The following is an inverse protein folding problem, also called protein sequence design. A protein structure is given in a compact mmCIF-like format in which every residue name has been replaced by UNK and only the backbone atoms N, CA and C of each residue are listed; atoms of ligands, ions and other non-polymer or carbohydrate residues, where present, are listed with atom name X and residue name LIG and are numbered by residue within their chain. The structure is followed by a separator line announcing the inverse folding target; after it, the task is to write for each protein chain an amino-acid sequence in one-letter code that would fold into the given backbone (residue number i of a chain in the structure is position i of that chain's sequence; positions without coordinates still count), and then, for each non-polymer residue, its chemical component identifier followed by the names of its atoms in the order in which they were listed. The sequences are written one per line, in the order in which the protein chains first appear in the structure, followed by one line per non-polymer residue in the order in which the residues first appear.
data_IF_939965989062
#
_entry.id   IF_939965989062
#
_cell.length_a   1.000
_cell.length_b   1.000
_cell.length_c   1.000
_cell.angle_alpha   90.00
_cell.angle_beta   90.00
_cell.angle_gamma   90.00
#
_symmetry.space_group_name_H-M   'P 1'
#
loop_
_entity.id
_entity.type
_entity.pdbx_description
1 polymer ?
#
# COMPACT_ATOMS: atom_id res chain seq x y z
N UNK A 1 -50.16 -42.08 -55.80
CA UNK A 1 -50.20 -42.12 -54.63
C UNK A 1 -49.49 -41.14 -54.07
N UNK A 2 -49.31 -40.49 -52.87
CA UNK A 2 -48.18 -39.15 -52.74
C UNK A 2 -47.54 -39.91 -51.81
N UNK A 3 -46.27 -39.15 -52.31
CA UNK A 3 -44.89 -39.20 -50.76
C UNK A 3 -45.01 -38.35 -50.16
N UNK A 4 -44.86 -39.00 -49.15
CA UNK A 4 -44.86 -38.23 -47.68
C UNK A 4 -43.87 -37.66 -47.14
N UNK A 5 -42.59 -36.77 -47.97
CA UNK A 5 -41.61 -36.16 -47.55
C UNK A 5 -41.53 -35.30 -46.44
N UNK A 6 -42.92 -34.85 -45.70
CA UNK A 6 -43.15 -33.61 -44.75
C UNK A 6 -41.90 -34.00 -43.40
N UNK A 7 -42.15 -35.26 -43.54
CA UNK A 7 -41.91 -35.64 -41.87
C UNK A 7 -40.46 -34.84 -42.21
N UNK A 8 -39.45 -35.23 -42.54
CA UNK A 8 -37.75 -34.49 -42.85
C UNK A 8 -37.61 -33.08 -42.70
N UNK A 9 -38.78 -32.34 -43.62
CA UNK A 9 -38.38 -30.88 -43.51
C UNK A 9 -38.87 -30.22 -42.30
N UNK A 10 -39.72 -31.09 -41.34
CA UNK A 10 -40.41 -30.26 -40.05
C UNK A 10 -39.31 -30.63 -38.80
N UNK A 11 -38.16 -31.72 -39.32
CA UNK A 11 -37.08 -31.97 -38.19
C UNK A 11 -36.39 -31.01 -38.29
N UNK A 12 -35.58 -30.60 -39.33
CA UNK A 12 -34.50 -29.94 -39.71
C UNK A 12 -35.11 -28.54 -39.15
N UNK A 13 -36.12 -28.38 -39.68
CA UNK A 13 -36.37 -26.40 -39.27
C UNK A 13 -36.74 -26.74 -37.50
N UNK A 14 -37.71 -27.36 -36.85
CA UNK A 14 -37.15 -27.98 -35.42
C UNK A 14 -35.69 -27.38 -34.79
N UNK A 15 -34.68 -28.44 -35.48
CA UNK A 15 -33.30 -27.91 -35.47
C UNK A 15 -32.53 -27.03 -35.44
N UNK A 16 -33.14 -26.06 -36.54
CA UNK A 16 -31.94 -25.34 -37.01
C UNK A 16 -33.02 -23.89 -36.04
N UNK A 17 -34.41 -24.00 -35.56
CA UNK A 17 -34.74 -23.10 -34.48
C UNK A 17 -33.94 -23.50 -33.08
N UNK A 18 -33.47 -24.12 -32.87
CA UNK A 18 -33.90 -24.89 -31.85
C UNK A 18 -31.72 -24.64 -31.76
N UNK A 19 -31.13 -24.37 -32.73
CA UNK A 19 -29.94 -23.48 -32.99
C UNK A 19 -29.45 -22.51 -32.58
N UNK A 20 -30.85 -21.84 -33.36
CA UNK A 20 -30.29 -20.42 -33.25
C UNK A 20 -30.99 -19.92 -31.62
N UNK A 21 -31.96 -20.86 -31.16
CA UNK A 21 -32.27 -20.39 -29.72
C UNK A 21 -30.92 -20.48 -28.68
N UNK A 22 -30.14 -21.85 -29.01
CA UNK A 22 -29.22 -21.88 -28.06
C UNK A 22 -27.93 -20.83 -28.20
N UNK A 23 -27.52 -20.21 -29.80
CA UNK A 23 -26.26 -19.83 -29.64
C UNK A 23 -27.07 -18.32 -28.92
N UNK A 24 -28.24 -17.56 -29.29
CA UNK A 24 -28.27 -16.57 -28.57
C UNK A 24 -28.57 -16.88 -27.05
N UNK A 25 -28.79 -17.91 -26.42
CA UNK A 25 -28.53 -18.39 -24.98
C UNK A 25 -27.29 -18.18 -24.33
N UNK A 26 -26.30 -18.88 -25.48
CA UNK A 26 -24.85 -18.92 -24.85
C UNK A 26 -24.21 -17.76 -25.22
N UNK A 27 -24.80 -16.67 -26.15
CA UNK A 27 -24.33 -15.54 -26.25
C UNK A 27 -24.45 -14.67 -25.17
N UNK A 28 -25.52 -14.55 -24.63
CA UNK A 28 -25.98 -14.13 -22.99
C UNK A 28 -25.49 -14.19 -22.50
N UNK A 29 -25.43 -15.74 -22.02
CA UNK A 29 -24.25 -16.51 -20.61
C UNK A 29 -23.06 -16.08 -20.74
N UNK A 30 -22.24 -15.72 -21.93
CA UNK A 30 -20.92 -15.23 -22.41
C UNK A 30 -20.29 -13.94 -22.02
N UNK A 31 -21.50 -13.05 -22.17
CA UNK A 31 -21.63 -11.18 -22.45
C UNK A 31 -22.26 -11.36 -20.50
N UNK A 32 -22.79 -12.32 -19.60
CA UNK A 32 -22.87 -12.33 -18.55
C UNK A 32 -21.99 -12.11 -17.67
N UNK A 33 -20.99 -13.54 -18.18
CA UNK A 33 -20.02 -14.31 -17.70
C UNK A 33 -18.91 -13.00 -17.64
N UNK A 34 -18.33 -12.51 -19.02
CA UNK A 34 -17.51 -11.32 -18.90
C UNK A 34 -17.89 -10.30 -18.41
N UNK A 35 -19.01 -9.97 -18.25
CA UNK A 35 -19.27 -8.84 -17.37
C UNK A 35 -19.15 -8.51 -15.86
N UNK A 36 -19.48 -9.99 -15.30
CA UNK A 36 -19.01 -10.64 -13.80
C UNK A 36 -17.40 -10.86 -13.66
N UNK A 37 -17.09 -11.18 -14.60
CA UNK A 37 -15.21 -11.24 -14.51
C UNK A 37 -14.85 -9.80 -14.66
N UNK A 38 -15.43 -8.48 -15.55
CA UNK A 38 -15.29 -7.53 -15.46
C UNK A 38 -14.81 -6.81 -14.36
N UNK A 39 -16.35 -7.38 -13.79
CA UNK A 39 -16.50 -5.85 -12.17
C UNK A 39 -15.82 -7.21 -11.12
N UNK A 40 -15.36 -8.58 -11.21
CA UNK A 40 -14.09 -8.89 -10.24
C UNK A 40 -12.94 -8.47 -10.65
N UNK A 41 -12.37 -8.10 -11.77
CA UNK A 41 -10.81 -7.67 -12.36
C UNK A 41 -10.73 -6.03 -12.03
N UNK A 42 -11.79 -5.49 -12.31
CA UNK A 42 -12.15 -4.04 -12.37
C UNK A 42 -13.18 -3.25 -11.00
N UNK A 43 -13.88 -3.89 -10.27
CA UNK A 43 -14.44 -3.19 -9.38
C UNK A 43 -13.39 -2.54 -8.27
N UNK A 44 -14.25 -2.34 -7.43
CA UNK A 44 -13.09 -1.15 -6.56
C UNK A 44 -12.54 -1.90 -5.63
N UNK A 45 -13.20 -2.65 -5.17
CA UNK A 45 -12.27 -3.84 -4.39
C UNK A 45 -11.15 -5.27 -5.65
N UNK A 46 -11.18 -5.06 -6.78
CA UNK A 46 -10.57 -5.90 -7.35
C UNK A 46 -8.77 -5.94 -6.81
N UNK A 47 -8.54 -7.70 -7.83
CA UNK A 47 -7.19 -8.07 -7.13
C UNK A 47 -6.29 -7.13 -7.70
N UNK A 48 -6.06 -6.36 -8.07
CA UNK A 48 -4.89 -5.64 -8.75
C UNK A 48 -4.71 -4.46 -8.13
N UNK A 49 -5.86 -3.74 -6.86
CA UNK A 49 -5.45 -3.00 -5.76
C UNK A 49 -5.28 -3.78 -4.76
N UNK A 50 -5.71 -5.13 -4.44
CA UNK A 50 -5.13 -5.77 -3.60
C UNK A 50 -3.70 -6.04 -4.07
N UNK A 51 -3.04 -6.62 -4.76
CA UNK A 51 -1.42 -6.48 -5.11
C UNK A 51 -0.84 -5.19 -4.91
N UNK A 52 -1.57 -3.89 -5.36
CA UNK A 52 -0.68 -2.83 -5.87
C UNK A 52 -0.77 -2.52 -3.58
N UNK A 53 -1.73 -2.53 -3.14
CA UNK A 53 -2.10 -2.28 -1.48
C UNK A 53 -0.85 -3.14 -0.91
N UNK A 54 -0.88 -4.48 -0.91
CA UNK A 54 0.14 -5.31 0.03
C UNK A 54 1.91 -4.73 -0.74
N UNK A 55 1.82 -3.94 -2.13
CA UNK A 55 3.39 -4.24 -2.27
C UNK A 55 3.53 -2.91 -1.86
N UNK A 56 2.91 -1.92 -2.10
CA UNK A 56 2.92 -0.34 -0.99
C UNK A 56 2.94 -0.58 0.84
N UNK A 57 2.52 -1.63 1.20
CA UNK A 57 2.76 -2.06 2.72
C UNK A 57 3.87 -2.19 3.04
N UNK A 58 4.50 -3.59 2.21
CA UNK A 58 5.93 -3.92 2.30
C UNK A 58 7.04 -2.58 1.99
N UNK A 59 7.04 -1.95 1.34
CA UNK A 59 7.52 -0.57 0.72
C UNK A 59 7.74 0.28 1.89
N UNK A 60 6.35 0.37 2.64
CA UNK A 60 6.24 1.51 4.32
C UNK A 60 6.68 0.90 5.38
N UNK A 61 6.74 -0.63 5.36
CA UNK A 61 7.33 -1.39 6.22
C UNK A 61 8.94 -1.19 6.28
N UNK A 62 9.46 -1.28 4.95
CA UNK A 62 11.13 -1.07 5.02
C UNK A 62 11.48 0.00 5.22
N UNK A 63 10.61 1.21 4.91
CA UNK A 63 10.95 2.63 5.34
C UNK A 63 10.56 3.10 6.45
N UNK A 64 10.32 2.70 7.25
CA UNK A 64 9.74 3.02 8.59
C UNK A 64 10.83 1.86 9.03
N UNK A 65 11.32 0.67 8.93
CA UNK A 65 12.52 0.12 9.76
C UNK A 65 13.80 1.01 8.99
N UNK A 66 14.08 1.56 8.09
CA UNK A 66 15.20 2.41 7.90
C UNK A 66 15.25 3.59 8.38
N UNK A 67 13.93 4.40 8.50
CA UNK A 67 13.76 5.78 9.37
C UNK A 67 14.24 5.27 10.70
N UNK A 68 13.66 4.38 11.22
CA UNK A 68 13.86 4.20 12.47
C UNK A 68 15.37 3.53 13.05
N UNK A 69 16.31 3.31 12.22
CA UNK A 69 17.70 2.89 12.19
C UNK A 69 18.39 3.85 12.70
N UNK A 70 18.27 5.01 11.26
CA UNK A 70 18.69 6.20 10.90
C UNK A 70 18.80 7.21 12.26
N UNK A 71 17.16 6.97 12.78
CA UNK A 71 17.06 8.36 14.09
C UNK A 71 17.86 7.42 15.28
N UNK A 72 17.60 6.35 15.49
CA UNK A 72 18.69 5.60 16.57
C UNK A 72 20.25 5.81 16.33
N UNK A 73 20.70 5.71 15.03
CA UNK A 73 22.02 6.50 14.63
C UNK A 73 22.33 7.74 15.07
N UNK A 74 21.30 8.52 14.87
CA UNK A 74 21.60 10.12 15.15
C UNK A 74 21.17 10.37 16.68
N UNK A 75 20.40 9.77 17.14
CA UNK A 75 20.41 9.81 18.68
C UNK A 75 21.58 9.40 19.19
N UNK A 76 22.14 8.39 19.02
CA UNK A 76 23.39 8.28 19.22
C UNK A 76 24.41 9.15 19.39
N UNK A 77 24.68 9.68 17.87
CA UNK A 77 25.61 11.05 17.59
C UNK A 77 25.20 11.98 19.02
N UNK A 78 24.10 12.37 19.13
CA UNK A 78 23.55 13.41 19.70
C UNK A 78 23.53 13.45 20.99
N UNK A 79 24.06 11.84 21.28
CA UNK A 79 24.21 11.99 23.02
C UNK A 79 25.87 12.23 23.04
N UNK A 80 26.36 11.31 22.28
CA UNK A 80 28.01 11.70 22.47
C UNK A 80 28.15 12.73 22.50
N UNK A 81 27.79 13.57 21.34
CA UNK A 81 27.80 15.12 21.39
C UNK A 81 27.74 15.69 22.34
N UNK A 82 26.66 15.48 23.04
CA UNK A 82 26.10 16.07 24.55
C UNK A 82 26.92 15.44 25.30
N UNK A 83 26.89 14.48 25.44
CA UNK A 83 28.47 13.86 26.69
C UNK A 83 29.68 14.20 26.37
N UNK A 84 29.80 15.19 25.27
CA UNK A 84 31.47 15.48 25.62
C UNK A 84 31.63 16.32 26.71
N UNK A 85 32.73 16.30 27.41
CA UNK A 85 32.79 17.11 29.02
C UNK A 85 32.43 18.36 28.44
N UNK A 86 33.24 19.32 27.21
CA UNK A 86 32.93 20.80 26.81
C UNK A 86 31.69 21.39 26.98
N UNK A 87 30.22 20.75 26.68
CA UNK A 87 29.05 20.65 26.63
C UNK A 87 28.71 20.66 27.89
N UNK A 88 29.21 19.45 28.62
CA UNK A 88 28.65 19.35 30.63
C UNK A 88 29.50 20.69 30.82
N UNK A 89 30.76 21.16 30.88
CA UNK A 89 31.29 22.20 31.42
C UNK A 89 30.93 22.94 30.95
N UNK A 90 30.32 23.57 29.84
CA UNK A 90 29.92 25.09 29.45
C UNK A 90 28.08 24.91 30.12
N UNK A 91 27.46 23.78 29.92
CA UNK A 91 26.32 23.56 30.70
C UNK A 91 26.14 24.40 32.00
N UNK A 92 27.44 23.36 32.88
CA UNK A 92 27.89 23.95 34.33
C UNK A 92 28.06 25.10 34.85
N UNK A 93 28.74 25.53 33.65
CA UNK A 93 29.01 26.91 34.08
C UNK A 93 27.76 28.19 33.46
N UNK A 94 26.95 27.93 32.53
CA UNK A 94 25.77 28.69 31.96
C UNK A 94 24.74 28.30 33.01
N UNK A 95 24.32 27.45 33.18
CA UNK A 95 22.70 26.98 33.62
C UNK A 95 23.34 26.88 35.55
N UNK A 96 24.47 26.65 36.26
CA UNK A 96 24.84 26.35 37.26
C UNK A 96 25.96 27.36 38.21
N UNK A 97 26.48 28.07 37.30
CA UNK A 97 27.60 28.98 38.07
C UNK A 97 28.34 28.27 38.41
N UNK A 98 28.89 27.27 37.82
CA UNK A 98 30.09 25.98 38.77
C UNK A 98 31.19 26.50 37.89
N UNK A 99 31.93 26.82 38.90
CA UNK A 99 33.56 26.78 38.19
C UNK A 99 34.27 25.81 38.87
N UNK A 100 35.30 25.39 38.52
CA UNK A 100 37.09 24.90 38.97
C UNK A 100 37.62 24.79 40.54
N UNK A 101 38.08 24.81 41.03
CA UNK A 101 38.46 24.78 42.65
C UNK A 101 39.41 25.85 42.09
N UNK A 102 39.58 25.78 41.41
CA UNK A 102 40.88 26.60 41.16
C UNK A 102 40.59 28.00 40.15
N UNK A 103 39.26 28.49 39.73
CA UNK A 103 38.79 29.14 39.36
C UNK A 103 37.53 30.28 39.78
N UNK A 104 37.49 31.59 39.88
CA UNK A 104 37.35 32.36 40.35
C UNK A 104 35.64 32.80 39.45
N UNK A 105 34.56 33.34 40.28
CA UNK A 105 33.29 33.67 39.74
C UNK A 105 32.90 34.86 39.61
N UNK A 106 33.20 35.97 38.50
CA UNK A 106 33.03 37.44 38.32
C UNK A 106 31.63 37.39 38.36
N UNK A 107 30.33 37.94 39.20
CA UNK A 107 29.00 38.69 38.89
C UNK A 107 29.63 40.23 39.06
N UNK A 108 28.59 40.86 37.87
CA UNK A 108 28.85 42.22 37.67
C UNK A 108 27.39 42.57 37.91
N UNK A 109 27.05 43.61 39.18
CA UNK A 109 26.13 44.12 39.17
C UNK A 109 25.80 45.02 38.29
N UNK A 110 24.33 44.98 37.58
CA UNK A 110 24.02 45.97 36.87
C UNK A 110 23.48 47.61 37.89
N UNK A 111 23.91 48.64 37.63
CA UNK A 111 23.92 49.90 38.10
C UNK A 111 22.48 50.36 38.12
#
# INVERSE_FOLDING_TARGET
MPSNSNHRDLREQVAAEKKLRNIVFYSIAAIILIYAAATLFFGEMGFIKFFHLNNTKKKLETEIVQIERQNRELKTQVKSLKEDPFYMEKRAREDYGLAKQDEYIFKFEDK
#
